data_IF_498766841566
#
_entry.id   IF_498766841566
#
_cell.length_a   1.000
_cell.length_b   1.000
_cell.length_c   1.000
_cell.angle_alpha   90.00
_cell.angle_beta   90.00
_cell.angle_gamma   90.00
#
_symmetry.space_group_name_H-M   'P 1'
#
loop_
_entity.id
_entity.type
_entity.pdbx_description
1 polymer ?
#
# COMPACT_ATOMS: atom_id res chain seq x y z
N UNK A 1 34.03 21.79 -0.21
CA UNK A 1 32.73 20.34 -1.17
C UNK A 1 33.03 20.91 -2.30
N UNK A 2 33.38 19.78 -3.32
CA UNK A 2 33.08 20.12 -4.44
C UNK A 2 31.54 20.45 -5.55
N UNK A 3 31.63 20.85 -6.20
CA UNK A 3 30.44 20.90 -7.07
C UNK A 3 29.98 20.03 -7.54
N UNK A 4 30.65 18.79 -7.87
CA UNK A 4 30.05 17.63 -8.05
C UNK A 4 29.57 17.19 -6.88
N UNK A 5 29.67 17.00 -5.48
CA UNK A 5 29.20 16.35 -4.50
C UNK A 5 27.54 17.42 -4.23
N UNK A 6 28.09 18.61 -3.84
CA UNK A 6 26.32 19.62 -4.24
C UNK A 6 25.59 19.03 -5.04
N UNK A 7 25.94 18.58 -6.56
CA UNK A 7 24.75 18.20 -7.86
C UNK A 7 24.31 16.61 -7.42
N UNK A 8 25.36 15.97 -6.53
CA UNK A 8 24.69 14.41 -6.07
C UNK A 8 23.57 14.61 -4.73
N UNK A 9 24.26 15.88 -4.06
CA UNK A 9 23.05 16.02 -2.57
C UNK A 9 21.57 16.49 -3.13
N UNK A 10 21.22 16.96 -4.83
CA UNK A 10 19.85 17.52 -5.61
C UNK A 10 19.91 16.61 -6.52
N UNK A 11 19.62 15.15 -6.11
CA UNK A 11 19.14 14.21 -6.53
C UNK A 11 17.70 14.23 -5.83
N UNK A 12 16.18 15.27 -6.71
CA UNK A 12 15.21 15.76 -6.57
C UNK A 12 14.48 14.64 -6.87
N UNK A 13 13.60 14.18 -5.57
CA UNK A 13 12.70 12.96 -5.78
C UNK A 13 12.14 12.85 -7.78
N UNK A 14 12.65 11.58 -7.60
CA UNK A 14 12.48 11.44 -9.48
C UNK A 14 10.78 11.46 -9.86
N UNK A 15 9.66 10.84 -8.95
CA UNK A 15 8.78 10.90 -9.10
C UNK A 15 7.94 11.93 -8.82
N UNK A 16 8.69 13.52 -8.21
CA UNK A 16 8.17 14.96 -7.65
C UNK A 16 7.87 15.34 -9.37
N UNK A 17 7.82 14.85 -10.12
CA UNK A 17 7.46 15.68 -11.52
C UNK A 17 5.89 16.27 -11.17
N UNK A 18 5.18 16.81 -11.94
CA UNK A 18 3.68 17.60 -12.71
C UNK A 18 3.91 17.27 -13.53
N UNK A 19 2.03 16.38 -13.70
CA UNK A 19 2.07 16.25 -15.42
C UNK A 19 0.25 17.81 -15.48
N UNK A 20 0.90 18.26 -16.79
CA UNK A 20 0.25 19.48 -16.90
C UNK A 20 -1.11 19.05 -17.74
N UNK A 21 -2.05 18.42 -17.06
CA UNK A 21 -3.20 17.78 -17.85
C UNK A 21 -4.12 18.65 -17.02
N UNK A 22 -5.33 19.49 -17.93
CA UNK A 22 -7.08 19.63 -17.45
C UNK A 22 -7.80 18.55 -16.77
N UNK A 23 -7.76 18.75 -15.49
CA UNK A 23 -8.78 18.12 -14.42
C UNK A 23 -10.16 18.33 -14.68
N UNK A 24 -10.70 17.79 -14.53
CA UNK A 24 -12.28 17.81 -13.93
C UNK A 24 -12.28 17.70 -12.20
N UNK A 25 -12.55 18.55 -11.66
CA UNK A 25 -12.40 18.35 -10.02
C UNK A 25 -13.25 19.10 -9.41
N UNK A 26 -13.51 18.11 -8.61
CA UNK A 26 -14.94 18.20 -7.94
C UNK A 26 -14.81 19.75 -6.77
N UNK A 27 -15.84 19.90 -6.43
CA UNK A 27 -15.51 21.55 -5.18
C UNK A 27 -14.75 20.86 -4.43
N UNK A 28 -14.42 21.45 -3.34
CA UNK A 28 -14.02 21.13 -2.10
C UNK A 28 -15.42 21.21 -1.15
N UNK A 29 -15.54 19.84 -0.32
CA UNK A 29 -15.85 19.54 0.91
C UNK A 29 -17.21 18.37 0.46
N UNK A 30 -17.29 17.52 1.95
CA UNK A 30 -18.14 16.61 2.04
C UNK A 30 -19.63 16.20 2.04
N UNK A 31 -20.54 15.72 1.51
CA UNK A 31 -21.98 16.08 1.86
C UNK A 31 -22.47 14.97 0.78
N UNK A 32 -23.61 14.62 1.21
CA UNK A 32 -24.32 13.43 0.11
C UNK A 32 -24.39 13.72 -1.19
N UNK A 33 -24.27 15.33 -1.64
CA UNK A 33 -24.56 15.59 -2.69
C UNK A 33 -22.82 15.17 -3.67
N UNK A 34 -22.36 15.62 -3.04
CA UNK A 34 -20.44 15.06 -3.53
C UNK A 34 -20.60 13.65 -3.54
N UNK A 35 -21.15 12.63 -2.86
CA UNK A 35 -21.43 11.12 -2.98
C UNK A 35 -21.99 10.61 -4.14
N UNK A 36 -23.35 11.56 -4.30
CA UNK A 36 -23.98 11.14 -5.43
C UNK A 36 -23.55 11.66 -6.84
N UNK A 37 -22.91 12.76 -6.88
CA UNK A 37 -22.02 12.91 -7.94
C UNK A 37 -21.09 12.22 -8.07
N UNK A 38 -20.19 11.19 -7.18
CA UNK A 38 -19.10 10.39 -7.49
C UNK A 38 -19.92 9.03 -8.09
N UNK A 39 -21.23 8.72 -7.62
CA UNK A 39 -21.72 7.87 -7.97
C UNK A 39 -22.50 7.86 -9.32
N UNK A 40 -22.72 9.03 -9.88
CA UNK A 40 -23.49 9.08 -10.63
C UNK A 40 -22.07 9.37 -11.88
N UNK A 41 -21.25 10.09 -12.00
CA UNK A 41 -19.77 9.89 -12.52
C UNK A 41 -19.27 8.27 -13.16
N UNK A 42 -19.10 8.13 -11.85
CA UNK A 42 -18.97 6.32 -12.08
C UNK A 42 -20.06 5.45 -12.84
N UNK A 43 -21.21 5.92 -13.12
CA UNK A 43 -22.93 5.35 -13.32
C UNK A 43 -23.37 4.33 -12.57
N UNK A 44 -22.88 4.07 -11.25
CA UNK A 44 -23.16 3.14 -10.47
C UNK A 44 -24.76 2.70 -10.26
N UNK A 45 -24.97 1.64 -10.32
CA UNK A 45 -26.36 0.92 -9.80
C UNK A 45 -26.65 1.45 -8.64
N UNK A 46 -27.87 1.99 -8.22
CA UNK A 46 -28.72 2.13 -6.99
C UNK A 46 -27.97 1.38 -5.71
N UNK A 47 -27.77 0.44 -5.46
CA UNK A 47 -27.52 -0.47 -4.33
C UNK A 47 -26.05 0.03 -3.99
N UNK A 48 -24.75 0.30 -4.49
CA UNK A 48 -23.82 1.06 -4.79
C UNK A 48 -23.80 2.37 -3.80
N UNK A 49 -24.85 3.27 -4.56
CA UNK A 49 -25.13 4.55 -4.14
C UNK A 49 -25.32 4.21 -2.77
N UNK A 50 -26.65 3.26 -2.08
CA UNK A 50 -27.37 3.20 -0.78
C UNK A 50 -25.89 2.72 -0.36
N UNK A 51 -25.07 1.84 -0.30
CA UNK A 51 -23.62 1.40 0.26
C UNK A 51 -23.01 2.91 0.36
N UNK A 52 -23.08 3.33 -0.49
CA UNK A 52 -21.87 4.86 0.12
C UNK A 52 -22.68 5.25 0.89
N UNK A 53 -24.04 6.04 0.73
CA UNK A 53 -24.83 6.90 1.60
C UNK A 53 -24.46 6.38 3.11
N UNK A 54 -24.28 5.07 3.40
CA UNK A 54 -24.81 4.35 4.56
C UNK A 54 -23.55 4.82 5.08
N UNK A 55 -22.26 4.07 4.23
CA UNK A 55 -20.96 4.59 4.84
C UNK A 55 -20.88 5.95 5.82
N UNK A 56 -20.87 6.84 4.79
CA UNK A 56 -20.71 8.23 5.15
C UNK A 56 -21.56 8.64 6.09
N UNK A 57 -23.00 8.62 6.40
CA UNK A 57 -24.08 8.21 7.66
C UNK A 57 -23.51 7.59 8.66
N UNK A 58 -22.70 6.65 8.63
CA UNK A 58 -21.56 6.18 9.73
C UNK A 58 -20.11 6.73 10.29
N UNK A 59 -19.57 7.06 9.05
CA UNK A 59 -18.43 8.07 9.47
C UNK A 59 -18.44 9.17 10.09
N UNK A 60 -19.97 10.15 9.69
CA UNK A 60 -20.28 10.82 10.15
C UNK A 60 -20.10 10.89 12.01
N UNK A 61 -20.81 10.06 12.55
CA UNK A 61 -20.77 9.24 13.88
C UNK A 61 -19.56 8.75 14.69
N UNK A 62 -18.46 8.81 13.81
CA UNK A 62 -16.99 8.30 14.37
C UNK A 62 -16.25 9.52 14.49
N UNK A 63 -15.31 9.83 15.38
CA UNK A 63 -13.83 10.49 15.64
C UNK A 63 -12.74 9.94 15.26
N UNK A 64 -12.15 10.70 14.74
CA UNK A 64 -10.69 10.51 13.91
C UNK A 64 -9.71 10.00 15.38
N UNK A 65 -9.19 9.22 15.10
CA UNK A 65 -8.54 8.34 15.65
C UNK A 65 -6.99 9.07 16.61
N UNK A 66 -7.10 8.88 17.23
CA UNK A 66 -5.71 9.34 18.05
C UNK A 66 -4.72 8.58 18.81
N UNK A 67 -4.68 7.14 18.50
CA UNK A 67 -3.92 6.09 19.29
C UNK A 67 -3.00 6.12 18.63
N UNK A 68 -2.14 6.31 17.17
CA UNK A 68 -1.02 6.23 16.63
C UNK A 68 0.01 6.78 17.10
N UNK A 69 1.42 6.38 17.08
CA UNK A 69 2.24 7.20 17.07
C UNK A 69 2.90 8.11 16.81
N UNK A 70 2.01 8.80 16.20
CA UNK A 70 2.33 9.95 14.98
C UNK A 70 1.33 10.75 15.56
N UNK A 71 1.89 12.32 15.03
CA UNK A 71 1.49 13.46 15.36
C UNK A 71 1.55 14.60 13.73
N UNK A 72 0.45 14.79 13.45
CA UNK A 72 -0.16 15.61 12.71
C UNK A 72 -0.74 16.77 12.87
N UNK A 73 -0.91 17.56 11.89
CA UNK A 73 -2.10 18.96 12.18
C UNK A 73 -3.66 17.93 11.84
N UNK A 74 -4.47 18.46 12.10
CA UNK A 74 -6.19 17.84 11.77
C UNK A 74 -6.18 17.89 10.40
N UNK A 75 -6.55 16.92 9.71
CA UNK A 75 -7.02 17.13 8.37
C UNK A 75 -8.54 17.55 8.17
N UNK A 76 -8.24 18.99 7.30
CA UNK A 76 -9.59 19.81 7.19
C UNK A 76 -10.30 18.78 6.12
N UNK A 77 -11.28 17.93 6.74
CA UNK A 77 -12.24 17.15 5.24
C UNK A 77 -13.17 18.11 4.59
N UNK A 78 -13.39 18.92 5.06
CA UNK A 78 -13.96 19.85 4.37
C UNK A 78 -13.10 20.96 3.00
N UNK A 79 -11.56 21.03 3.12
CA UNK A 79 -10.75 21.68 2.50
C UNK A 79 -10.68 20.43 1.42
N UNK A 80 -11.18 19.70 1.27
CA UNK A 80 -10.19 18.39 0.55
C UNK A 80 -11.26 18.25 -0.72
N UNK A 81 -11.24 18.18 -1.90
CA UNK A 81 -11.91 17.44 -3.40
C UNK A 81 -11.53 15.67 -3.00
N UNK A 82 -12.82 15.72 -3.41
CA UNK A 82 -12.86 14.15 -3.22
C UNK A 82 -13.59 13.47 -4.67
N UNK A 83 -12.99 13.96 -5.73
CA UNK A 83 -13.12 13.36 -7.06
C UNK A 83 -12.28 14.59 -8.00
N UNK A 84 -11.14 13.90 -9.03
CA UNK A 84 -10.56 14.64 -10.02
C UNK A 84 -10.68 13.35 -10.81
N UNK A 85 -10.41 13.80 -12.43
CA UNK A 85 -10.39 12.88 -13.45
C UNK A 85 -9.82 13.87 -14.80
N UNK A 86 -8.66 13.72 -15.29
CA UNK A 86 -8.41 14.35 -16.67
C UNK A 86 -9.63 14.38 -17.18
N UNK A 87 -9.57 15.33 -18.21
CA UNK A 87 -10.42 16.25 -19.16
C UNK A 87 -10.80 15.48 -20.75
N UNK A 88 -9.56 14.98 -20.72
CA UNK A 88 -9.36 13.86 -22.16
C UNK A 88 -10.00 12.66 -21.13
N UNK A 89 -9.98 12.20 -20.40
CA UNK A 89 -10.96 10.86 -19.88
C UNK A 89 -12.31 10.15 -19.72
N UNK A 90 -12.65 12.33 -19.95
CA UNK A 90 -14.63 12.12 -20.10
C UNK A 90 -14.98 11.11 -21.09
N UNK A 91 -14.36 10.41 -21.80
CA UNK A 91 -14.87 9.31 -23.18
C UNK A 91 -13.48 8.16 -22.74
N UNK A 92 -14.11 6.94 -21.91
CA UNK A 92 -13.41 6.27 -22.01
C UNK A 92 -12.53 5.77 -23.14
N UNK A 93 -11.18 5.45 -22.85
CA UNK A 93 -10.28 4.97 -24.28
C UNK A 93 -10.58 3.74 -24.45
N UNK A 94 -10.61 3.08 -25.32
CA UNK A 94 -10.98 1.56 -25.78
C UNK A 94 -9.51 1.29 -26.13
N UNK A 95 -8.41 1.57 -26.53
CA UNK A 95 -7.63 1.39 -27.12
C UNK A 95 -6.71 2.72 -26.37
N UNK A 96 -5.18 1.78 -26.04
CA UNK A 96 -3.98 2.68 -26.17
C UNK A 96 -3.67 3.91 -26.93
N UNK A 97 -4.18 3.72 -27.89
CA UNK A 97 -3.67 4.95 -28.80
C UNK A 97 -4.92 6.10 -28.69
N UNK A 98 -5.62 6.00 -27.64
CA UNK A 98 -6.93 6.51 -27.61
C UNK A 98 -6.75 7.27 -26.25
N UNK A 99 -5.61 7.02 -25.56
CA UNK A 99 -5.13 7.58 -24.61
C UNK A 99 -4.04 8.78 -24.51
N UNK A 100 -4.54 9.56 -24.17
CA UNK A 100 -3.71 11.24 -23.91
C UNK A 100 -2.30 10.91 -24.24
N UNK A 101 -1.89 10.92 -24.98
CA UNK A 101 0.16 10.97 -24.98
C UNK A 101 1.00 11.57 -23.67
N UNK A 102 0.25 12.83 -22.77
CA UNK A 102 0.71 12.90 -21.86
C UNK A 102 0.49 12.21 -20.65
N UNK A 103 -0.59 11.72 -20.64
CA UNK A 103 -0.87 10.33 -19.65
C UNK A 103 0.13 9.44 -19.70
N UNK A 104 0.53 9.15 -21.38
CA UNK A 104 1.12 7.88 -21.76
C UNK A 104 2.80 8.46 -21.54
N UNK A 105 3.03 9.61 -21.56
CA UNK A 105 4.98 10.06 -21.16
C UNK A 105 4.70 10.22 -19.79
N UNK A 106 3.74 10.32 -18.73
CA UNK A 106 3.77 10.28 -17.73
C UNK A 106 4.24 8.93 -16.71
N UNK A 107 3.50 7.88 -17.46
CA UNK A 107 3.45 6.32 -16.85
C UNK A 107 5.57 6.01 -18.08
N UNK A 108 5.53 6.47 -18.67
CA UNK A 108 6.74 5.64 -19.41
C UNK A 108 7.92 6.72 -18.13
N UNK A 109 7.47 8.06 -18.31
CA UNK A 109 8.84 8.57 -16.96
C UNK A 109 8.72 7.61 -15.65
N UNK A 110 7.72 7.49 -14.66
CA UNK A 110 7.99 6.61 -14.14
C UNK A 110 8.28 5.14 -14.41
N UNK A 111 8.57 4.80 -15.32
CA UNK A 111 9.38 3.62 -15.81
C UNK A 111 8.65 2.60 -16.06
N UNK A 112 7.17 2.87 -16.44
CA UNK A 112 5.50 1.80 -15.90
C UNK A 112 5.60 1.82 -17.61
N UNK A 113 6.12 0.69 -18.09
CA UNK A 113 5.42 -0.04 -19.33
C UNK A 113 4.07 -0.47 -19.44
N UNK A 114 3.27 0.25 -20.75
CA UNK A 114 1.80 0.39 -20.91
C UNK A 114 1.29 -0.21 -22.05
N UNK A 115 2.58 -0.41 -22.91
CA UNK A 115 2.32 -1.32 -24.29
C UNK A 115 2.71 -2.47 -23.64
N UNK A 116 2.15 -3.54 -24.10
CA UNK A 116 2.13 -5.03 -24.54
C UNK A 116 3.44 -5.60 -24.29
N UNK A 117 3.94 -4.98 -25.61
CA UNK A 117 5.28 -5.34 -26.59
C UNK A 117 7.07 -4.74 -25.65
N UNK A 118 6.29 -3.43 -24.56
CA UNK A 118 7.57 -3.11 -23.61
C UNK A 118 7.70 -3.47 -22.30
N UNK A 119 6.30 -3.99 -22.00
CA UNK A 119 6.10 -5.19 -20.90
C UNK A 119 6.94 -5.74 -20.44
N UNK A 120 7.49 -5.84 -18.87
CA UNK A 120 8.13 -7.22 -19.12
C UNK A 120 7.18 -8.47 -19.14
N UNK A 121 7.69 -9.19 -19.88
CA UNK A 121 7.17 -10.66 -20.16
C UNK A 121 6.46 -11.43 -18.87
N UNK A 122 5.20 -11.24 -18.38
CA UNK A 122 4.86 -11.74 -17.58
C UNK A 122 3.72 -10.90 -16.29
N UNK A 123 3.84 -9.91 -16.50
CA UNK A 123 2.85 -8.79 -15.71
C UNK A 123 2.18 -7.87 -16.37
N UNK A 124 0.57 -8.31 -16.18
CA UNK A 124 -0.30 -7.22 -16.32
C UNK A 124 -0.34 -6.15 -15.35
N UNK A 125 -0.59 -5.20 -16.27
CA UNK A 125 -0.50 -3.71 -15.41
C UNK A 125 -1.87 -2.77 -15.51
N UNK A 126 -2.68 -2.56 -14.51
CA UNK A 126 -3.84 -1.25 -14.65
C UNK A 126 -3.10 0.11 -13.89
N UNK A 127 -3.14 1.11 -14.51
CA UNK A 127 -2.97 2.43 -14.56
C UNK A 127 -4.06 3.10 -14.13
N UNK A 128 -3.53 3.71 -12.93
CA UNK A 128 -4.48 4.72 -12.48
C UNK A 128 -4.34 6.35 -11.90
N UNK A 129 -5.58 7.21 -12.68
CA UNK A 129 -4.83 8.70 -12.59
C UNK A 129 -5.62 9.04 -12.14
N UNK A 130 -5.38 9.89 -10.79
CA UNK A 130 -5.85 10.49 -9.51
C UNK A 130 -7.22 9.55 -9.11
N UNK A 131 -8.52 9.78 -9.99
CA UNK A 131 -9.97 8.88 -9.87
C UNK A 131 -10.51 8.05 -10.93
N UNK A 132 -9.22 7.49 -11.55
CA UNK A 132 -10.06 7.23 -13.24
C UNK A 132 -8.70 5.99 -13.61
N UNK A 133 -9.24 4.90 -13.92
CA UNK A 133 -8.26 4.08 -14.33
C UNK A 133 -7.96 4.51 -15.86
N UNK A 134 -6.78 4.51 -16.48
CA UNK A 134 -6.78 4.88 -17.16
C UNK A 134 -6.10 3.65 -18.51
N UNK A 135 -5.82 2.45 -17.97
CA UNK A 135 -5.87 1.42 -19.27
C UNK A 135 -5.33 0.14 -18.20
N UNK A 136 -6.41 -0.90 -18.85
CA UNK A 136 -5.61 -2.24 -18.17
C UNK A 136 -5.36 -3.42 -19.38
N UNK A 137 -3.55 -4.08 -19.27
CA UNK A 137 -3.05 -4.34 -20.13
C UNK A 137 -2.95 -5.81 -19.95
N UNK A 138 -2.63 -6.90 -21.16
CA UNK A 138 -3.41 -8.33 -20.71
C UNK A 138 -5.05 -9.12 -21.10
N UNK A 139 -5.89 -7.91 -20.58
CA UNK A 139 -7.37 -8.00 -20.44
C UNK A 139 -7.68 -9.44 -20.82
N UNK A 140 -7.55 -9.26 -22.44
CA UNK A 140 -7.46 -11.13 -23.13
C UNK A 140 -6.95 -11.87 -22.37
N UNK A 141 -5.98 -12.07 -22.72
CA UNK A 141 -5.19 -13.54 -21.98
C UNK A 141 -5.65 -13.53 -20.40
N UNK A 142 -6.14 -12.92 -20.08
CA UNK A 142 -6.76 -13.01 -18.50
C UNK A 142 -8.31 -13.36 -18.97
N UNK A 143 -9.04 -13.25 -19.21
CA UNK A 143 -10.18 -13.59 -19.61
C UNK A 143 -10.19 -14.74 -20.24
N UNK A 144 -8.86 -15.29 -21.05
CA UNK A 144 -9.13 -17.03 -21.65
C UNK A 144 -8.50 -17.60 -20.79
N UNK A 145 -7.79 -17.34 -19.72
CA UNK A 145 -7.70 -17.91 -18.02
C UNK A 145 -9.24 -18.26 -17.42
N UNK A 146 -10.54 -17.42 -17.69
CA UNK A 146 -11.53 -16.67 -16.67
C UNK A 146 -10.86 -16.19 -15.91
N UNK A 147 -10.00 -15.34 -15.69
CA UNK A 147 -9.40 -14.14 -14.61
C UNK A 147 -10.19 -13.05 -15.16
N UNK A 148 -10.91 -12.62 -13.74
CA UNK A 148 -11.27 -11.33 -13.91
C UNK A 148 -9.88 -10.17 -13.53
N UNK A 149 -10.04 -9.14 -13.93
CA UNK A 149 -8.78 -8.20 -13.29
C UNK A 149 -9.55 -6.74 -14.25
N UNK A 150 -9.81 -5.84 -13.18
CA UNK A 150 -10.36 -4.59 -13.84
C UNK A 150 -10.67 -3.40 -12.69
N UNK A 151 -10.67 -2.40 -13.39
CA UNK A 151 -11.03 -1.13 -12.10
C UNK A 151 -12.46 -1.81 -11.30
N UNK A 152 -12.64 -1.42 -10.29
CA UNK A 152 -13.59 -2.08 -9.30
C UNK A 152 -14.66 -0.88 -9.49
N UNK A 153 -14.89 0.13 -10.21
CA UNK A 153 -15.66 1.01 -11.15
C UNK A 153 -16.42 0.09 -12.43
N UNK A 154 -15.36 -0.40 -12.68
CA UNK A 154 -15.96 -1.49 -14.11
C UNK A 154 -16.84 -2.59 -13.40
N UNK A 155 -15.87 -3.31 -12.64
CA UNK A 155 -16.20 -4.68 -11.91
C UNK A 155 -17.73 -4.30 -11.23
N UNK A 156 -18.26 -3.28 -10.62
CA UNK A 156 -19.81 -2.65 -9.98
C UNK A 156 -20.57 -3.30 -11.11
N UNK A 157 -20.53 -2.63 -11.97
CA UNK A 157 -21.63 -2.64 -13.55
C UNK A 157 -21.18 -4.08 -14.00
N UNK A 158 -20.58 -4.71 -14.16
CA UNK A 158 -20.14 -6.03 -14.91
C UNK A 158 -20.81 -7.42 -14.16
N UNK A 159 -19.92 -7.24 -12.71
CA UNK A 159 -20.15 -8.44 -12.17
C UNK A 159 -20.58 -8.04 -10.54
N UNK A 160 -21.72 -7.76 -10.81
CA UNK A 160 -22.49 -6.80 -9.52
C UNK A 160 -22.60 -7.95 -8.36
N UNK A 161 -22.68 -9.30 -8.82
CA UNK A 161 -22.93 -10.33 -8.02
C UNK A 161 -21.86 -10.76 -7.27
N UNK A 162 -20.63 -10.96 -8.13
CA UNK A 162 -19.43 -11.15 -7.10
C UNK A 162 -19.25 -10.02 -6.20
N UNK A 163 -18.89 -8.74 -6.72
CA UNK A 163 -18.76 -7.24 -5.54
C UNK A 163 -19.72 -7.34 -4.31
N UNK A 164 -21.15 -7.79 -4.89
CA UNK A 164 -22.12 -7.69 -3.49
C UNK A 164 -22.25 -8.40 -2.27
N UNK A 165 -21.38 -9.92 -3.13
CA UNK A 165 -20.81 -11.03 -2.14
C UNK A 165 -19.83 -10.52 -1.36
N UNK A 166 -19.11 -10.10 -2.02
CA UNK A 166 -17.26 -9.86 -0.89
C UNK A 166 -17.27 -8.34 -0.71
N UNK A 167 -17.29 -7.27 -1.22
CA UNK A 167 -17.26 -5.82 -0.76
C UNK A 167 -17.42 -5.90 0.57
N UNK A 168 -16.72 -5.26 1.38
CA UNK A 168 -17.19 -4.57 2.58
C UNK A 168 -16.77 -6.22 3.22
N UNK A 169 -16.87 -7.59 2.73
CA UNK A 169 -17.07 -8.66 3.97
C UNK A 169 -15.82 -8.89 4.57
N UNK A 170 -14.73 -8.15 4.69
CA UNK A 170 -13.25 -8.31 5.07
C UNK A 170 -13.36 -7.05 6.17
N UNK A 171 -13.16 -5.91 5.45
CA UNK A 171 -13.16 -4.52 5.92
C UNK A 171 -14.39 -3.76 5.93
N UNK A 172 -15.66 -4.20 7.14
CA UNK A 172 -17.12 -3.67 6.21
C UNK A 172 -17.11 -1.73 6.44
N UNK A 173 -18.16 -1.98 6.29
CA UNK A 173 -18.02 0.15 5.91
C UNK A 173 -17.68 0.87 7.17
N UNK A 174 -18.28 0.02 8.52
CA UNK A 174 -17.58 1.06 9.35
C UNK A 174 -16.85 0.41 10.39
N UNK A 175 -16.04 -0.10 9.86
CA UNK A 175 -14.24 -0.75 10.45
C UNK A 175 -13.75 0.18 11.07
N UNK A 176 -13.38 1.49 10.67
CA UNK A 176 -13.11 2.45 10.81
C UNK A 176 -13.14 3.49 10.46
N UNK A 177 -12.53 4.75 10.76
CA UNK A 177 -12.83 6.17 10.36
C UNK A 177 -12.32 6.65 9.20
N UNK A 178 -11.39 5.49 8.45
CA UNK A 178 -10.80 5.80 7.70
C UNK A 178 -11.50 4.76 6.47
N UNK A 179 -11.67 3.56 6.73
CA UNK A 179 -12.15 2.56 5.73
C UNK A 179 -13.82 3.19 5.76
N UNK A 180 -14.85 4.11 6.79
CA UNK A 180 -15.79 4.27 6.57
C UNK A 180 -15.78 5.70 5.33
N UNK A 181 -14.59 6.46 5.52
CA UNK A 181 -14.82 8.03 4.83
C UNK A 181 -14.10 7.08 3.35
N UNK A 182 -13.29 6.24 2.97
CA UNK A 182 -13.08 5.64 1.76
C UNK A 182 -14.23 5.06 1.42
N UNK A 183 -15.40 3.98 2.12
CA UNK A 183 -16.04 3.71 1.72
C UNK A 183 -17.24 4.46 1.07
N UNK A 184 -17.29 5.47 2.09
CA UNK A 184 -17.77 6.65 1.41
C UNK A 184 -17.37 7.37 -0.21
N UNK A 185 -16.18 7.86 -0.53
CA UNK A 185 -15.91 8.22 -1.59
C UNK A 185 -14.61 7.44 -2.42
N UNK A 186 -14.29 6.39 -2.46
CA UNK A 186 -13.88 5.58 -3.02
C UNK A 186 -13.94 6.29 -4.68
N UNK A 187 -13.35 6.04 -5.37
CA UNK A 187 -13.36 6.04 -6.64
C UNK A 187 -12.87 5.36 -7.34
N UNK A 188 -11.67 4.69 -7.69
CA UNK A 188 -11.55 3.56 -8.16
C UNK A 188 -10.53 2.82 -7.30
N UNK A 189 -9.73 1.42 -7.78
CA UNK A 189 -9.19 0.47 -7.19
C UNK A 189 -9.28 -0.33 -8.25
N UNK A 190 -8.76 -1.56 -7.52
CA UNK A 190 -8.21 -2.85 -8.69
C UNK A 190 -9.86 -3.77 -8.11
N UNK A 191 -10.45 -4.57 -9.15
CA UNK A 191 -11.24 -5.65 -8.79
C UNK A 191 -10.24 -6.93 -9.40
N UNK A 192 -10.03 -7.88 -9.02
CA UNK A 192 -9.57 -9.34 -9.29
C UNK A 192 -10.10 -10.33 -8.53
N UNK A 193 -10.64 -11.46 -9.39
CA UNK A 193 -11.39 -12.76 -9.27
C UNK A 193 -10.37 -14.01 -10.22
N UNK A 194 -10.00 -14.82 -9.16
CA UNK A 194 -9.07 -15.52 -9.52
C UNK A 194 -10.21 -16.99 -9.64
N UNK A 195 -10.69 -17.86 -11.01
CA UNK A 195 -11.34 -18.96 -10.57
C UNK A 195 -10.85 -19.94 -10.09
N UNK A 196 -11.64 -20.85 -9.17
CA UNK A 196 -11.83 -22.54 -8.78
C UNK A 196 -10.50 -22.87 -9.38
N UNK A 197 -9.68 -23.06 -8.68
CA UNK A 197 -8.26 -24.03 -9.47
C UNK A 197 -7.31 -23.41 -10.39
N UNK A 198 -7.79 -22.23 -10.76
CA UNK A 198 -6.97 -21.67 -11.78
C UNK A 198 -5.90 -21.13 -11.20
N UNK A 199 -4.33 -21.07 -11.96
CA UNK A 199 -3.77 -20.12 -11.06
C UNK A 199 -2.94 -18.73 -12.33
N UNK A 200 -3.11 -17.57 -11.69
CA UNK A 200 -2.81 -16.35 -12.69
C UNK A 200 -1.88 -16.94 -13.89
N UNK A 201 -1.75 -16.74 -14.67
CA UNK A 201 -0.97 -16.93 -15.80
C UNK A 201 -0.09 -15.82 -15.25
N UNK A 202 0.21 -14.97 -15.18
CA UNK A 202 1.22 -13.92 -15.01
C UNK A 202 0.88 -12.81 -13.60
N UNK A 203 1.64 -12.26 -13.09
CA UNK A 203 1.76 -11.41 -11.91
C UNK A 203 0.34 -10.10 -12.26
N UNK A 204 -0.07 -9.95 -11.68
CA UNK A 204 -0.81 -8.13 -11.73
C UNK A 204 -0.42 -7.17 -11.43
N UNK A 205 -0.52 -6.50 -11.51
CA UNK A 205 0.32 -4.88 -10.98
C UNK A 205 -0.98 -3.86 -11.21
N UNK A 206 -0.91 -2.84 -10.05
CA UNK A 206 -1.35 -1.53 -10.53
C UNK A 206 -0.75 -0.54 -9.95
N UNK A 207 -0.63 0.57 -10.63
CA UNK A 207 -0.10 1.73 -10.21
C UNK A 207 -0.61 2.87 -9.88
N UNK A 208 -0.95 3.56 -8.80
CA UNK A 208 -1.38 4.92 -8.59
C UNK A 208 -0.61 6.17 -8.83
N UNK A 209 -1.33 6.74 -9.38
CA UNK A 209 -0.59 8.81 -9.16
C UNK A 209 -1.74 9.33 -9.32
N UNK A 210 -1.08 10.05 -7.54
CA UNK A 210 -1.79 11.02 -7.37
C UNK A 210 -1.22 12.80 -8.07
N UNK A 211 -1.93 13.44 -8.96
CA UNK A 211 -1.70 14.20 -9.39
C UNK A 211 -2.13 16.11 -9.39
N UNK A 212 -3.63 15.95 -8.94
CA UNK A 212 -4.24 16.97 -8.51
C UNK A 212 -4.06 17.44 -7.18
N UNK A 213 -3.97 18.37 -7.18
CA UNK A 213 -3.97 19.65 -5.71
C UNK A 213 -5.20 19.65 -5.32
N UNK A 214 -5.18 19.14 -3.76
CA UNK A 214 -5.91 19.55 -2.84
C UNK A 214 -7.17 18.21 -3.00
N UNK A 215 -6.88 17.02 -3.35
CA UNK A 215 -7.44 16.16 -3.90
C UNK A 215 -7.12 15.17 -2.67
N UNK A 216 -7.97 14.49 -2.04
CA UNK A 216 -7.27 13.40 -1.55
C UNK A 216 -7.81 11.96 -2.59
N UNK A 217 -6.70 11.14 -2.46
CA UNK A 217 -6.87 9.45 -3.13
C UNK A 217 -7.85 8.49 -2.03
N UNK A 218 -8.29 8.28 -2.72
CA UNK A 218 -9.17 7.30 -2.06
C UNK A 218 -9.32 5.81 -3.26
N UNK A 219 -8.89 4.70 -2.57
CA UNK A 219 -8.97 3.84 -3.05
C UNK A 219 -9.46 2.58 -2.43
N UNK A 220 -10.04 1.78 -3.34
CA UNK A 220 -10.04 0.47 -2.85
C UNK A 220 -10.48 -1.02 -3.79
N UNK A 221 -9.09 -1.56 -3.70
CA UNK A 221 -8.82 -3.09 -4.20
C UNK A 221 -9.73 -3.89 -3.00
N UNK A 222 -10.17 -4.95 -3.90
CA UNK A 222 -11.08 -6.36 -3.43
C UNK A 222 -10.53 -7.51 -4.40
N UNK A 223 -9.37 -8.08 -3.92
CA UNK A 223 -8.79 -9.34 -4.55
C UNK A 223 -9.88 -10.60 -3.98
N UNK A 224 -10.00 -11.79 -5.05
CA UNK A 224 -10.71 -12.73 -4.55
C UNK A 224 -10.22 -14.18 -5.25
N UNK A 225 -9.77 -14.74 -4.66
CA UNK A 225 -9.11 -15.94 -4.51
C UNK A 225 -9.73 -17.66 -4.62
N UNK A 226 -10.18 -18.16 -5.43
CA UNK A 226 -11.36 -18.96 -5.14
C UNK A 226 -10.41 -20.09 -4.84
N UNK A 227 -11.70 -21.28 -4.40
CA UNK A 227 -10.97 -22.85 -4.04
C UNK A 227 -10.12 -22.84 -4.70
N UNK A 228 -8.64 -23.40 -4.15
CA UNK A 228 -7.35 -23.96 -4.88
C UNK A 228 -6.61 -22.95 -5.91
N UNK A 229 -7.00 -22.01 -6.47
CA UNK A 229 -6.36 -20.79 -7.15
C UNK A 229 -5.20 -19.93 -6.47
N UNK A 230 -4.55 -19.41 -7.12
CA UNK A 230 -3.14 -18.32 -6.67
C UNK A 230 -3.04 -17.35 -7.59
N UNK A 231 -2.93 -16.19 -7.02
CA UNK A 231 -2.62 -15.44 -7.84
C UNK A 231 -1.34 -14.22 -6.96
N UNK A 232 -0.35 -13.50 -7.59
CA UNK A 232 0.28 -12.55 -7.48
C UNK A 232 0.40 -11.43 -8.00
N UNK A 233 0.20 -10.25 -6.66
CA UNK A 233 -0.62 -9.13 -6.96
C UNK A 233 0.12 -7.66 -6.39
N UNK A 234 0.81 -6.92 -7.05
CA UNK A 234 1.24 -5.90 -6.78
C UNK A 234 0.99 -4.35 -6.80
N UNK A 235 1.25 -3.51 -5.49
CA UNK A 235 0.61 -2.36 -5.99
C UNK A 235 1.75 -1.62 -5.81
N UNK A 236 1.97 -0.36 -7.05
CA UNK A 236 2.76 0.69 -6.80
C UNK A 236 2.42 2.12 -6.37
N UNK A 237 2.56 2.76 -5.81
CA UNK A 237 2.53 4.11 -5.38
C UNK A 237 2.95 5.42 -5.70
N UNK A 238 2.93 6.80 -6.31
CA UNK A 238 3.56 7.74 -6.24
C UNK A 238 2.81 8.77 -6.35
N UNK A 239 3.48 9.81 -5.92
CA UNK A 239 2.77 11.08 -6.01
C UNK A 239 4.17 12.50 -6.56
N UNK A 240 3.69 13.39 -6.93
CA UNK A 240 4.28 14.64 -7.19
C UNK A 240 4.88 15.77 -5.55
N UNK A 241 5.65 16.18 -5.96
CA UNK A 241 5.90 17.36 -4.80
C UNK A 241 5.36 18.41 -4.81
N UNK A 242 4.70 18.39 -3.00
CA UNK A 242 3.85 19.78 -3.17
C UNK A 242 3.99 20.21 -1.86
N UNK A 243 3.94 21.83 -1.92
CA UNK A 243 3.88 22.09 -0.44
C UNK A 243 3.03 22.33 0.49
N UNK A 244 1.67 21.36 0.48
CA UNK A 244 0.42 21.05 0.63
C UNK A 244 0.69 19.73 0.89
N UNK A 245 -0.21 18.92 2.13
CA UNK A 245 -0.21 17.85 2.46
C UNK A 245 -1.35 17.23 1.34
N UNK A 246 -1.17 16.14 1.27
CA UNK A 246 -2.39 15.19 0.45
C UNK A 246 -2.51 14.25 1.58
N UNK A 247 -4.10 14.15 1.24
CA UNK A 247 -4.69 12.53 2.27
C UNK A 247 -4.08 11.49 1.45
N UNK A 248 -3.81 10.38 1.76
CA UNK A 248 -4.04 8.87 0.93
C UNK A 248 -4.82 8.25 2.08
N UNK A 249 -5.82 7.93 1.48
CA UNK A 249 -7.28 6.58 2.73
C UNK A 249 -7.36 5.95 1.71
N UNK A 250 -6.77 4.55 1.85
CA UNK A 250 -6.98 2.91 0.83
C UNK A 250 -7.61 1.93 1.38
N UNK A 251 -8.32 1.38 1.30
CA UNK A 251 -8.98 -0.32 1.69
C UNK A 251 -8.79 -1.38 0.38
N UNK A 252 -8.45 -1.73 1.26
CA UNK A 252 -7.52 -3.68 0.10
C UNK A 252 -8.21 -4.61 0.97
N UNK A 253 -9.05 -5.82 0.94
CA UNK A 253 -9.77 -6.68 1.15
C UNK A 253 -9.36 -7.93 0.00
N UNK A 254 -8.60 -8.90 0.69
CA UNK A 254 -8.20 -10.34 0.12
C UNK A 254 -9.22 -11.59 0.66
N UNK A 255 -9.72 -11.99 0.03
CA UNK A 255 -10.43 -13.45 0.59
C UNK A 255 -9.75 -14.36 -0.41
N UNK A 256 -8.79 -15.38 0.24
CA UNK A 256 -8.45 -16.44 -0.13
C UNK A 256 -9.55 -17.53 0.47
N UNK A 257 -10.29 -18.52 -0.23
CA UNK A 257 -11.22 -19.69 -0.03
C UNK A 257 -10.53 -20.77 0.21
N UNK A 258 -10.76 -21.57 0.08
CA UNK A 258 -9.90 -23.13 1.13
C UNK A 258 -8.84 -23.40 -0.76
N UNK A 259 -7.71 -23.34 0.09
CA UNK A 259 -6.63 -24.17 -0.18
C UNK A 259 -5.99 -22.88 -1.54
N UNK A 260 -6.85 -21.79 -1.35
CA UNK A 260 -6.09 -20.81 -2.03
C UNK A 260 -5.29 -19.84 -1.73
N UNK A 261 -4.34 -19.33 -2.62
CA UNK A 261 -3.12 -18.67 -1.88
C UNK A 261 -3.39 -17.21 -2.59
N UNK A 262 -2.63 -15.91 -2.06
CA UNK A 262 -2.54 -14.65 -2.33
C UNK A 262 -0.99 -13.87 -1.92
N UNK A 263 -0.45 -13.76 -3.11
CA UNK A 263 0.81 -12.85 -2.31
C UNK A 263 0.26 -11.83 -2.85
N UNK A 264 0.19 -11.03 -1.65
CA UNK A 264 0.44 -9.23 -2.28
C UNK A 264 1.20 -8.11 -1.86
N UNK A 265 2.25 -7.93 -2.50
CA UNK A 265 2.75 -6.56 -2.40
C UNK A 265 2.73 -5.05 -3.01
N UNK A 266 3.67 -4.68 -2.13
CA UNK A 266 3.25 -3.24 -2.22
C UNK A 266 4.75 -2.34 -2.44
N UNK A 267 4.64 -1.56 -3.16
CA UNK A 267 6.19 -0.69 -3.10
C UNK A 267 5.58 0.51 -3.51
N UNK A 268 5.87 1.18 -2.31
CA UNK A 268 5.41 2.69 -2.04
C UNK A 268 6.46 3.67 -2.12
N UNK A 269 6.14 4.90 -2.95
CA UNK A 269 7.37 6.01 -2.94
C UNK A 269 6.28 7.12 -3.05
N UNK A 270 6.22 7.55 -1.90
CA UNK A 270 5.54 8.96 -1.66
C UNK A 270 6.47 9.89 -1.70
N UNK A 271 6.00 11.38 -1.79
CA UNK A 271 6.35 12.59 -1.24
C UNK A 271 6.34 12.75 0.04
N UNK A 272 7.45 12.86 0.61
CA UNK A 272 7.92 13.10 2.59
C UNK A 272 7.68 14.11 2.65
N UNK A 273 7.59 15.34 1.65
CA UNK A 273 7.66 16.73 2.17
C UNK A 273 8.98 17.54 1.94
N UNK A 274 8.93 18.28 2.55
CA UNK A 274 10.61 19.03 2.20
C UNK A 274 11.41 18.80 3.68
N UNK A 275 12.44 19.39 3.62
CA UNK A 275 13.54 19.49 4.71
C UNK A 275 12.86 20.08 6.04
N UNK A 276 12.08 20.73 5.94
CA UNK A 276 11.42 21.77 6.92
C UNK A 276 9.83 20.84 7.38
N UNK A 277 9.55 20.08 6.65
CA UNK A 277 8.33 18.98 7.25
C UNK A 277 7.30 19.85 6.59
N UNK A 278 7.01 20.28 5.77
CA UNK A 278 6.21 21.14 4.83
C UNK A 278 5.72 20.23 3.59
N UNK A 279 4.19 20.12 3.61
CA UNK A 279 3.93 19.51 2.23
C UNK A 279 3.80 17.58 2.82
N UNK A 280 3.87 16.82 1.52
CA UNK A 280 3.84 15.40 1.77
C UNK A 280 2.30 14.91 2.26
N UNK A 281 2.63 13.04 1.83
CA UNK A 281 1.45 12.59 2.00
C UNK A 281 0.86 11.74 3.22
N UNK A 282 -0.26 12.12 3.61
CA UNK A 282 -0.81 11.48 4.79
C UNK A 282 -1.09 9.85 4.14
N UNK A 283 -0.55 8.93 4.63
CA UNK A 283 -0.67 7.60 4.15
C UNK A 283 -1.61 6.56 4.78
N UNK A 284 -3.15 6.79 5.07
CA UNK A 284 -3.68 6.09 6.19
C UNK A 284 -4.63 4.71 5.74
N UNK A 285 -3.87 3.75 5.74
CA UNK A 285 -4.59 2.56 4.71
C UNK A 285 -4.67 1.13 5.67
N UNK A 286 -6.03 1.03 5.53
CA UNK A 286 -6.81 -0.26 5.75
C UNK A 286 -6.14 -1.57 4.76
N UNK A 287 -5.63 -2.22 5.59
CA UNK A 287 -5.74 -3.72 4.58
C UNK A 287 -5.74 -5.05 5.29
N UNK A 288 -6.83 -5.94 4.92
CA UNK A 288 -7.36 -6.87 5.31
C UNK A 288 -7.26 -8.18 4.28
N UNK A 289 -7.01 -9.13 5.09
CA UNK A 289 -7.39 -10.77 3.88
C UNK A 289 -7.86 -11.53 5.28
N UNK A 290 -9.05 -12.54 4.55
CA UNK A 290 -9.62 -13.52 5.40
C UNK A 290 -8.94 -15.05 4.70
N UNK A 291 -8.47 -16.00 5.27
CA UNK A 291 -7.50 -17.09 4.90
C UNK A 291 -8.82 -17.72 5.27
N UNK A 292 -9.32 -19.19 4.46
CA UNK A 292 -10.34 -20.38 4.91
C UNK A 292 -9.37 -21.32 4.85
N UNK A 293 -9.60 -22.51 4.68
CA UNK A 293 -9.36 -23.83 5.02
C UNK A 293 -7.63 -23.75 4.74
N UNK A 294 -6.68 -24.20 4.59
CA UNK A 294 -5.70 -24.56 4.42
C UNK A 294 -5.29 -23.20 3.17
N UNK A 295 -5.77 -22.20 3.43
CA UNK A 295 -5.63 -20.41 2.55
C UNK A 295 -4.18 -20.37 3.25
N UNK A 296 -3.41 -19.42 2.23
CA UNK A 296 -2.30 -18.57 2.79
C UNK A 296 -2.50 -17.19 1.72
N UNK A 297 -2.17 -16.25 2.96
CA UNK A 297 -2.39 -14.47 2.71
C UNK A 297 -0.61 -14.36 3.04
N UNK A 298 -0.17 -14.06 2.03
CA UNK A 298 1.44 -13.50 2.22
C UNK A 298 1.70 -11.75 1.55
N UNK A 299 1.29 -10.73 2.94
CA UNK A 299 1.91 -9.44 2.52
C UNK A 299 3.42 -8.88 2.59
N UNK A 300 3.99 -8.65 1.47
CA UNK A 300 5.16 -7.53 1.53
C UNK A 300 4.80 -6.66 1.49
N UNK A 301 5.68 -5.55 2.14
CA UNK A 301 5.30 -3.90 2.22
C UNK A 301 7.03 -3.49 2.05
N UNK A 302 7.52 -2.71 1.43
CA UNK A 302 8.25 -1.48 1.14
C UNK A 302 7.67 -0.20 1.50
N UNK A 303 7.66 0.45 2.64
CA UNK A 303 7.05 2.29 3.07
C UNK A 303 8.04 2.89 3.27
N UNK A 304 8.67 3.96 2.06
CA UNK A 304 9.27 4.18 1.67
C UNK A 304 8.02 6.05 0.97
N UNK A 305 9.16 6.95 2.10
CA UNK A 305 8.30 8.53 1.84
C UNK A 305 7.17 8.76 2.33
N UNK A 306 6.15 9.38 2.45
CA UNK A 306 4.81 9.87 3.34
C UNK A 306 5.56 10.70 4.00
N UNK A 307 4.85 11.81 4.23
CA UNK A 307 5.26 12.60 5.66
C UNK A 307 4.56 11.76 6.87
N UNK A 308 3.86 11.32 6.36
CA UNK A 308 2.80 10.64 7.66
C UNK A 308 2.12 8.62 7.24
N UNK A 309 2.86 8.15 7.81
CA UNK A 309 2.43 6.40 7.34
C UNK A 309 1.54 6.03 8.77
N UNK A 310 0.33 5.62 8.74
CA UNK A 310 -0.06 4.75 9.04
C UNK A 310 -1.16 3.71 8.53
N UNK A 311 -0.51 2.59 8.84
CA UNK A 311 -0.95 1.30 7.98
C UNK A 311 -0.66 -0.30 8.87
N UNK A 312 -1.50 -0.97 8.67
CA UNK A 312 -1.49 -2.86 9.49
C UNK A 312 -2.29 -3.31 8.06
N UNK A 313 -1.69 -3.81 7.49
CA UNK A 313 -2.32 -5.08 6.75
C UNK A 313 -2.47 -6.07 8.26
N UNK A 314 -3.62 -7.01 7.64
CA UNK A 314 -3.99 -7.95 8.65
C UNK A 314 -4.49 -9.19 7.85
N UNK A 315 -4.51 -10.64 8.77
CA UNK A 315 -4.81 -11.36 8.00
C UNK A 315 -5.91 -12.52 8.94
N UNK A 316 -6.86 -12.80 8.83
CA UNK A 316 -7.74 -13.81 9.96
C UNK A 316 -8.07 -14.79 9.23
N UNK A 317 -7.15 -15.53 9.97
CA UNK A 317 -7.20 -17.22 9.88
C UNK A 317 -8.40 -17.52 10.46
N UNK A 318 -9.14 -17.62 9.41
CA UNK A 318 -10.45 -18.42 9.81
C UNK A 318 -10.51 -19.82 9.67
N UNK A 319 -10.05 -20.54 8.56
CA UNK A 319 -10.01 -22.10 8.33
C UNK A 319 -9.00 -22.61 8.91
N UNK A 320 -9.12 -23.94 9.44
CA UNK A 320 -8.29 -24.82 9.70
C UNK A 320 -6.89 -24.92 8.77
N UNK A 321 -5.65 -25.04 9.25
CA UNK A 321 -4.36 -24.96 8.56
C UNK A 321 -4.18 -23.69 7.55
N UNK A 322 -4.83 -22.69 8.25
CA UNK A 322 -4.67 -21.36 6.96
C UNK A 322 -3.19 -20.59 7.79
N UNK A 323 -2.74 -20.09 6.57
CA UNK A 323 -1.68 -19.24 7.12
C UNK A 323 -1.50 -17.91 6.66
N UNK A 324 -0.91 -17.09 7.54
CA UNK A 324 -1.06 -15.36 7.33
C UNK A 324 0.55 -15.01 7.60
N UNK A 325 1.20 -14.27 6.12
CA UNK A 325 2.61 -13.55 6.36
C UNK A 325 2.90 -12.42 6.18
N UNK A 326 3.54 -11.88 6.98
CA UNK A 326 3.57 -10.33 6.91
C UNK A 326 5.29 -10.13 6.78
N UNK A 327 5.80 -9.51 5.78
CA UNK A 327 7.15 -9.21 5.28
C UNK A 327 7.28 -7.74 5.16
N UNK A 328 7.71 -7.12 6.26
CA UNK A 328 7.76 -5.47 5.89
C UNK A 328 9.33 -4.49 6.03
N UNK A 329 9.72 -3.65 5.02
CA UNK A 329 10.42 -2.61 5.31
C UNK A 329 9.61 -1.28 5.72
N UNK A 330 9.80 -0.81 6.36
CA UNK A 330 9.36 0.76 7.01
C UNK A 330 10.66 1.63 6.66
N UNK A 331 11.08 2.15 6.07
CA UNK A 331 11.79 3.67 6.36
C UNK A 331 11.57 4.73 6.00
N UNK A 332 11.65 5.60 7.21
CA UNK A 332 11.56 6.86 7.42
C UNK A 332 13.08 7.55 7.68
N UNK A 333 13.15 9.29 7.34
CA UNK A 333 13.77 9.98 7.41
C UNK A 333 13.67 11.62 7.72
N UNK A 334 14.25 12.74 7.83
CA UNK A 334 14.21 13.65 8.25
C UNK A 334 12.89 13.71 9.43
N UNK A 335 11.65 14.15 9.09
CA UNK A 335 10.85 14.46 9.64
C UNK A 335 9.66 13.22 9.72
N UNK A 336 9.80 12.86 9.11
CA UNK A 336 8.79 11.89 8.37
C UNK A 336 8.22 10.77 9.65
N UNK A 337 7.02 9.91 10.30
CA UNK A 337 6.67 9.40 11.03
C UNK A 337 5.56 8.54 10.98
N UNK A 338 6.07 7.47 11.16
CA UNK A 338 5.41 5.95 10.97
C UNK A 338 5.04 5.18 11.77
N UNK A 339 3.93 4.69 12.19
CA UNK A 339 3.52 3.79 12.77
C UNK A 339 2.98 2.90 12.10
N UNK A 340 3.55 1.81 11.60
CA UNK A 340 2.91 0.05 10.86
C UNK A 340 3.22 -1.22 11.37
N UNK A 341 2.96 -1.78 11.24
CA UNK A 341 2.79 -3.26 11.62
C UNK A 341 1.71 -4.14 11.27
N UNK A 342 1.40 -5.17 11.94
CA UNK A 342 0.17 -6.49 11.11
C UNK A 342 -0.72 -6.55 12.40
N UNK A 343 -1.84 -7.55 12.06
CA UNK A 343 -2.58 -7.73 13.00
C UNK A 343 -2.99 -9.46 12.41
N UNK A 344 -2.43 -10.24 13.34
CA UNK A 344 -2.81 -11.88 12.92
C UNK A 344 -3.37 -12.48 13.71
N UNK A 345 -4.90 -13.23 13.37
CA UNK A 345 -5.67 -13.51 14.28
C UNK A 345 -6.00 -14.79 13.62
N UNK A 346 -5.69 -15.76 14.96
CA UNK A 346 -5.91 -17.40 14.77
C UNK A 346 -7.48 -17.75 15.20
N UNK A 347 -8.41 -18.36 14.60
CA UNK A 347 -9.39 -18.85 14.36
C UNK A 347 -9.91 -20.02 14.58
N UNK A 348 -9.32 -20.55 13.28
CA UNK A 348 -8.95 -22.02 12.90
C UNK A 348 -7.84 -23.12 13.68
N UNK A 349 -7.71 -24.16 13.60
CA UNK A 349 -7.23 -25.39 13.76
C UNK A 349 -5.59 -25.31 13.41
N UNK A 350 -4.73 -25.21 14.27
CA UNK A 350 -3.71 -25.43 13.35
C UNK A 350 -2.87 -24.50 12.89
N UNK A 351 -3.76 -23.25 12.57
CA UNK A 351 -3.16 -21.83 12.08
C UNK A 351 -1.85 -21.31 12.36
N UNK A 352 -1.08 -20.97 10.68
CA UNK A 352 0.37 -20.05 11.18
C UNK A 352 0.06 -19.13 10.55
N UNK A 353 1.37 -18.16 11.70
CA UNK A 353 1.62 -16.85 11.01
C UNK A 353 3.10 -16.42 11.46
N UNK A 354 3.54 -16.03 10.81
CA UNK A 354 5.12 -15.37 10.20
C UNK A 354 5.19 -13.24 10.46
N UNK A 355 6.01 -13.08 10.82
CA UNK A 355 6.02 -11.41 11.02
C UNK A 355 7.18 -11.34 10.86
N UNK A 356 8.12 -10.59 9.77
CA UNK A 356 9.28 -10.21 9.73
C UNK A 356 9.12 -8.86 9.26
N UNK A 357 9.45 -7.71 10.27
CA UNK A 357 9.05 -6.41 10.60
C UNK A 357 10.65 -5.54 10.42
N UNK A 358 11.03 -5.09 9.54
CA UNK A 358 12.30 -4.06 9.52
C UNK A 358 11.96 -3.22 9.45
N UNK A 359 12.27 -1.87 10.50
CA UNK A 359 12.25 -0.34 11.12
C UNK A 359 13.21 -0.10 10.65
N UNK A 360 13.88 1.28 9.57
CA UNK A 360 15.25 2.00 9.50
C UNK A 360 14.51 3.65 9.78
N UNK A 361 15.19 4.35 10.89
CA UNK A 361 14.79 5.38 11.04
C UNK A 361 16.35 6.49 11.04
N UNK A 362 16.40 7.31 10.30
CA UNK A 362 17.21 8.24 9.81
C UNK A 362 16.51 9.93 10.27
N UNK A 363 18.02 10.81 10.64
CA UNK A 363 17.61 11.92 11.13
C UNK A 363 17.05 12.46 12.07
N UNK A 364 15.86 13.03 11.90
CA UNK A 364 15.06 13.51 13.06
C UNK A 364 13.39 12.09 12.94
N UNK A 365 13.33 11.48 12.58
CA UNK A 365 12.68 10.62 11.86
C UNK A 365 12.07 9.56 13.32
N UNK A 366 10.50 9.60 13.15
CA UNK A 366 9.99 8.12 13.85
C UNK A 366 9.33 7.31 13.74
N UNK A 367 9.75 5.98 14.12
CA UNK A 367 8.93 4.86 13.45
C UNK A 367 8.66 3.86 14.80
N UNK A 368 7.01 3.50 14.12
CA UNK A 368 6.63 2.72 15.45
C UNK A 368 6.54 1.53 14.47
N UNK A 369 6.61 0.32 15.11
CA UNK A 369 6.18 -0.89 15.08
C UNK A 369 5.26 -1.41 15.77
N UNK A 370 3.87 -1.71 15.44
CA UNK A 370 3.06 -2.32 16.23
C UNK A 370 2.16 -3.52 15.65
N UNK A 371 2.33 -4.45 16.66
CA UNK A 371 2.03 -5.64 16.25
C UNK A 371 0.68 -6.36 16.89
N UNK A 372 -0.11 -6.86 16.64
CA UNK A 372 -1.28 -7.60 17.34
C UNK A 372 -1.23 -9.17 16.82
N UNK A 373 -1.14 -10.37 17.88
CA UNK A 373 -1.64 -11.42 17.24
C UNK A 373 -2.70 -12.34 18.47
N UNK A 374 -3.19 -12.35 17.93
CA UNK A 374 -4.95 -12.76 18.89
C UNK A 374 -5.14 -14.23 18.47
N UNK A 375 -4.66 -14.98 19.44
CA UNK A 375 -5.28 -17.01 19.17
C UNK A 375 -6.07 -17.06 20.10
N UNK A 376 -7.94 -16.95 19.56
CA UNK A 376 -9.22 -17.35 20.35
C UNK A 376 -8.95 -18.50 20.49
N UNK A 377 -9.83 -19.24 21.58
CA UNK A 377 -9.99 -20.75 22.43
C UNK A 377 -10.11 -21.62 21.12
N UNK A 378 -10.73 -21.32 20.00
CA UNK A 378 -10.97 -22.48 19.15
C UNK A 378 -9.56 -22.80 18.49
N UNK A 379 -8.72 -22.10 18.79
CA UNK A 379 -7.75 -22.00 17.80
C UNK A 379 -6.12 -22.83 17.86
N UNK A 380 -6.78 -24.28 18.14
CA UNK A 380 -5.89 -25.42 18.53
C UNK A 380 -4.82 -25.81 17.69
N UNK A 381 -3.40 -25.59 18.45
CA UNK A 381 -2.36 -25.55 17.54
C UNK A 381 -1.97 -24.99 16.76
N UNK A 382 -2.34 -23.51 16.94
CA UNK A 382 -1.90 -22.41 16.51
C UNK A 382 -0.49 -22.05 16.52
N UNK A 383 -0.01 -21.35 15.81
CA UNK A 383 2.03 -20.95 15.70
C UNK A 383 1.75 -19.92 15.24
N UNK A 384 2.60 -18.80 16.01
CA UNK A 384 3.38 -17.57 15.55
C UNK A 384 4.82 -17.46 15.73
N UNK A 385 5.39 -16.80 14.62
CA UNK A 385 6.48 -16.38 14.42
C UNK A 385 6.65 -14.82 14.18
N UNK A 386 7.19 -13.86 15.28
CA UNK A 386 7.46 -12.35 15.14
C UNK A 386 9.00 -11.99 15.21
N UNK A 387 9.58 -11.39 14.41
CA UNK A 387 10.45 -10.94 14.63
C UNK A 387 10.58 -9.43 13.88
N UNK A 388 10.73 -8.00 15.21
CA UNK A 388 10.68 -7.10 14.42
C UNK A 388 11.85 -6.45 14.96
N UNK A 389 13.01 -5.84 13.78
CA UNK A 389 14.17 -5.09 14.09
C UNK A 389 13.99 -3.88 13.63
N UNK A 390 14.90 -2.98 14.04
CA UNK A 390 15.02 -1.54 13.93
C UNK A 390 16.42 -1.46 14.16
N UNK A 391 16.48 -0.40 12.83
CA UNK A 391 18.16 0.20 12.47
C UNK A 391 17.80 1.65 12.65
N UNK A 392 18.77 2.41 13.62
CA UNK A 392 18.83 3.87 13.53
C UNK A 392 19.95 4.37 13.02
N UNK A 393 19.74 5.22 12.19
CA UNK A 393 20.85 6.08 11.76
C UNK A 393 20.74 7.41 11.93
N UNK A 394 22.15 7.72 12.82
CA UNK A 394 22.32 9.70 13.23
C UNK A 394 21.93 8.95 15.47
N UNK A 395 21.39 10.45 15.85
CA UNK A 395 21.21 10.37 16.84
C UNK A 395 19.84 10.96 17.75
N UNK A 396 18.93 11.53 16.83
CA UNK A 396 17.99 11.97 16.46
C UNK A 396 16.39 11.66 15.77
N UNK A 397 16.56 10.32 15.67
CA UNK A 397 15.78 9.19 15.23
C UNK A 397 15.28 8.30 16.06
N UNK A 398 14.01 7.96 16.11
CA UNK A 398 13.46 7.13 17.02
C UNK A 398 12.94 5.70 16.45
N UNK A 399 12.81 4.26 17.25
CA UNK A 399 12.35 3.25 16.92
C UNK A 399 11.67 3.34 18.50
N UNK A 400 9.91 2.61 18.16
CA UNK A 400 9.17 2.38 18.81
C UNK A 400 8.62 0.92 18.64
N UNK A 401 8.21 0.03 20.02
CA UNK A 401 7.80 -1.18 19.45
C UNK A 401 6.90 -1.35 19.93
N UNK A 402 5.45 -1.76 20.04
CA UNK A 402 4.20 -1.89 20.73
C UNK A 402 3.37 -3.16 20.64
N UNK A 403 3.79 -4.17 21.01
CA UNK A 403 3.74 -5.86 20.65
C UNK A 403 2.16 -5.70 21.44
N UNK A 404 1.31 -6.58 20.99
CA UNK A 404 -0.13 -6.54 21.77
C UNK A 404 -0.14 -8.00 21.32
N UNK A 405 0.04 -9.56 22.38
CA UNK A 405 -0.13 -10.81 22.35
C UNK A 405 -0.76 -11.49 23.30
N UNK A 406 -2.34 -11.64 23.12
CA UNK A 406 -3.40 -12.14 23.55
C UNK A 406 -3.57 -13.51 23.09
N UNK A 407 -3.29 -14.82 24.04
CA UNK A 407 -3.52 -16.15 23.32
C UNK A 407 -4.59 -16.50 24.60
N UNK A 408 -5.72 -17.34 24.17
CA UNK A 408 -6.85 -17.83 24.92
C UNK A 408 -6.94 -19.34 24.32
N UNK A 409 -6.04 -20.27 23.84
CA UNK A 409 -5.48 -21.47 23.76
C UNK A 409 -4.34 -22.06 24.62
N UNK A 410 -4.47 -22.62 25.48
CA UNK A 410 -2.77 -23.61 26.19
C UNK A 410 -2.11 -24.21 25.17
N UNK A 411 -2.87 -24.51 23.99
CA UNK A 411 -1.69 -25.50 22.99
C UNK A 411 -1.11 -24.82 22.11
N UNK A 412 -1.43 -23.29 22.37
CA UNK A 412 -0.38 -22.11 21.05
C UNK A 412 1.10 -21.68 21.40
N UNK A 413 1.56 -22.03 20.35
CA UNK A 413 2.75 -21.56 20.42
C UNK A 413 3.20 -20.17 19.83
N UNK A 414 3.68 -19.04 20.52
CA UNK A 414 4.13 -18.26 20.43
C UNK A 414 5.60 -17.50 20.32
N UNK A 415 6.36 -17.24 19.25
CA UNK A 415 7.19 -16.79 19.22
C UNK A 415 7.82 -15.09 19.03
N UNK A 416 8.11 -14.62 19.85
CA UNK A 416 8.71 -12.91 19.54
C UNK A 416 10.28 -12.46 19.76
N UNK A 417 10.34 -11.83 18.67
CA UNK A 417 12.13 -11.61 19.01
C UNK A 417 12.10 -9.97 18.44
N UNK A 418 12.65 -8.77 19.54
CA UNK A 418 12.69 -7.39 18.85
C UNK A 418 14.17 -7.29 19.29
N UNK A 419 14.31 -6.91 18.56
CA UNK A 419 16.10 -5.73 18.48
C UNK A 419 15.85 -4.63 17.68
N UNK A 420 16.89 -3.94 18.46
CA UNK A 420 17.24 -2.49 17.82
C UNK A 420 18.85 -2.26 18.02
N UNK A 421 19.21 -1.82 16.80
CA UNK A 421 20.79 -1.70 17.03
C UNK A 421 20.95 0.01 16.12
N UNK A 422 22.14 0.27 16.17
CA UNK A 422 22.24 1.43 15.32
C UNK A 422 23.43 1.76 14.63
N UNK A 423 23.36 1.84 13.18
CA UNK A 423 24.88 1.80 12.89
C UNK A 423 26.47 2.40 13.60
N UNK A 424 27.17 1.72 13.59
CA UNK A 424 27.82 2.07 14.66
C UNK A 424 29.01 2.89 13.59
N UNK A 425 30.24 3.91 14.04
CA UNK A 425 31.11 4.48 13.79
C UNK A 425 32.47 3.67 13.14
N UNK A 426 32.19 2.14 13.59
CA UNK A 426 33.36 1.19 13.38
C UNK A 426 32.70 0.82 12.64
N UNK A 427 31.62 0.52 12.38
CA UNK A 427 31.18 -0.48 11.14
C UNK A 427 31.42 0.55 9.75
N UNK A 428 30.84 2.14 9.83
CA UNK A 428 31.06 2.64 8.49
C UNK A 428 32.86 3.39 8.31
N UNK A 429 34.07 2.98 9.29
CA UNK A 429 35.13 2.95 9.50
C UNK A 429 35.50 1.91 8.63
N UNK A 430 35.09 0.59 9.09
CA UNK A 430 35.82 -0.20 8.26
C UNK A 430 35.57 -0.92 6.57
N UNK A 431 34.15 0.15 6.50
CA UNK A 431 33.51 0.58 5.41
C UNK A 431 34.36 1.19 4.86
N UNK A 432 34.80 2.60 4.87
CA UNK A 432 35.79 3.39 4.17
C UNK A 432 37.06 2.93 4.47
N UNK A 433 37.63 2.35 5.14
CA UNK A 433 38.86 1.85 5.06
C UNK A 433 38.97 0.61 3.45
N UNK A 434 38.13 0.59 2.90
CA UNK A 434 37.91 -0.07 1.83
C UNK A 434 37.59 0.31 0.87
N UNK A 435 37.98 1.54 1.03
CA UNK A 435 37.03 2.58 -0.33
C UNK A 435 35.85 2.94 -0.35
N UNK A 436 35.11 2.70 0.47
CA UNK A 436 33.74 3.14 0.09
C UNK A 436 33.79 4.50 0.94
N UNK A 437 32.66 5.04 0.46
CA UNK A 437 32.53 6.42 0.89
C UNK A 437 31.14 6.15 2.22
N UNK A 438 30.71 7.49 2.91
CA UNK A 438 29.58 6.98 4.00
C UNK A 438 28.38 6.49 3.46
N UNK A 439 28.35 7.11 2.48
CA UNK A 439 26.29 6.93 2.03
C UNK A 439 26.40 5.55 1.33
N UNK A 440 27.40 5.09 0.64
CA UNK A 440 27.48 3.79 0.22
C UNK A 440 27.56 2.98 1.28
N UNK A 441 28.49 3.12 2.02
CA UNK A 441 28.42 2.14 3.74
C UNK A 441 27.10 2.12 3.82
N UNK A 442 26.14 2.88 4.05
CA UNK A 442 25.08 2.82 5.10
C UNK A 442 24.16 1.92 3.73
N UNK A 443 24.18 2.80 2.76
CA UNK A 443 23.37 1.73 1.47
C UNK A 443 23.92 0.28 1.77
N UNK A 444 24.98 0.00 1.85
CA UNK A 444 24.97 -1.54 1.75
C UNK A 444 24.72 -1.90 3.34
N UNK A 445 24.80 -1.48 4.49
CA UNK A 445 24.29 -1.88 5.96
C UNK A 445 22.93 -2.40 5.80
N UNK A 446 22.11 -1.01 5.06
CA UNK A 446 20.41 -1.08 4.77
C UNK A 446 19.92 -2.33 4.23
N UNK A 447 20.62 -2.24 2.52
CA UNK A 447 20.12 -3.35 1.79
C UNK A 447 20.38 -4.67 3.33
N UNK A 448 21.64 -4.77 3.04
CA UNK A 448 21.84 -6.00 4.01
C UNK A 448 20.97 -6.63 5.18
N UNK A 449 20.68 -5.66 5.72
CA UNK A 449 19.07 -5.95 6.85
C UNK A 449 18.01 -5.90 6.33
N UNK A 450 17.56 -5.30 5.44
CA UNK A 450 16.73 -5.43 4.09
C UNK A 450 15.92 -6.81 4.00
N UNK A 451 17.47 -7.59 3.31
CA UNK A 451 18.08 -8.77 2.42
C UNK A 451 16.58 -9.87 2.71
N UNK A 452 16.16 -10.12 3.54
CA UNK A 452 15.07 -11.31 3.95
C UNK A 452 13.67 -10.72 3.07
N UNK A 453 13.45 -9.68 3.73
CA UNK A 453 12.35 -9.25 3.04
C UNK A 453 12.05 -9.05 1.25
N UNK A 454 12.96 -8.36 0.71
CA UNK A 454 13.57 -8.51 -0.45
C UNK A 454 13.56 -9.48 -1.02
N UNK A 455 13.77 -10.79 -0.66
CA UNK A 455 13.30 -12.48 -1.26
C UNK A 455 12.03 -12.42 -1.15
N UNK A 456 10.99 -11.78 -0.66
CA UNK A 456 9.80 -11.90 -0.79
C UNK A 456 9.22 -11.15 -2.10
N UNK A 457 9.72 -10.23 -2.94
CA UNK A 457 9.33 -9.37 -3.48
C UNK A 457 9.76 -10.33 -5.16
N UNK A 458 8.70 -10.22 -5.74
CA UNK A 458 9.79 -10.19 -7.25
C UNK A 458 11.30 -9.67 -8.04
N UNK A 459 11.76 -9.96 -8.39
CA UNK A 459 13.03 -9.85 -8.76
C UNK A 459 13.23 -8.22 -9.10
N UNK A 460 12.14 -7.81 -9.77
CA UNK A 460 12.16 -6.38 -10.39
C UNK A 460 11.70 -5.65 -9.29
N UNK A 461 10.57 -5.73 -8.54
CA UNK A 461 10.51 -5.02 -7.33
C UNK A 461 11.70 -4.87 -6.20
N UNK A 462 12.19 -5.77 -6.52
CA UNK A 462 13.19 -5.74 -5.04
C UNK A 462 14.56 -5.39 -5.63
N UNK A 463 14.75 -5.06 -6.69
CA UNK A 463 15.82 -4.01 -7.46
C UNK A 463 15.32 -2.60 -7.16
N UNK A 464 14.35 -2.46 -7.60
CA UNK A 464 13.59 -1.04 -7.20
C UNK A 464 13.19 -0.32 -5.77
N UNK A 465 13.00 -1.65 -5.10
CA UNK A 465 13.25 -0.75 -3.52
C UNK A 465 14.03 -1.27 -3.02
N UNK A 466 15.69 -1.72 -3.46
CA UNK A 466 16.94 -1.05 -3.23
C UNK A 466 17.14 0.38 -3.34
N UNK A 467 16.63 0.68 -4.69
CA UNK A 467 17.10 2.08 -5.41
C UNK A 467 16.26 3.14 -4.44
N UNK A 468 14.90 2.73 -4.26
CA UNK A 468 14.16 3.54 -3.63
C UNK A 468 15.04 4.04 -1.84
N UNK A 469 15.15 2.81 -1.33
CA UNK A 469 15.90 2.92 0.26
C UNK A 469 17.34 3.77 -0.43
N UNK A 470 18.06 3.53 -1.12
CA UNK A 470 19.46 4.54 -1.89
C UNK A 470 18.89 5.56 -1.27
N UNK A 471 17.81 6.57 -2.47
CA UNK A 471 17.78 7.96 -2.87
C UNK A 471 16.90 8.07 -0.86
N UNK A 472 16.34 7.42 -0.64
CA UNK A 472 15.66 7.90 0.85
C UNK A 472 16.60 8.12 1.76
N UNK A 473 17.66 7.79 1.94
CA UNK A 473 18.54 7.70 2.91
C UNK A 473 19.58 9.12 2.28
N UNK A 474 19.78 9.26 0.89
CA UNK A 474 20.67 10.68 0.36
C UNK A 474 20.43 11.83 1.39
N UNK A 475 22.09 11.88 1.92
CA UNK A 475 22.02 13.35 2.96
C UNK A 475 21.59 12.93 4.23
N UNK A 476 21.52 11.69 4.52
CA UNK A 476 20.91 11.09 6.50
C UNK A 476 22.08 10.53 6.84
N UNK A 477 23.69 11.16 6.33
CA UNK A 477 24.79 10.93 7.16
C UNK A 477 25.27 11.93 6.43
N UNK A 478 25.77 13.01 8.11
CA UNK A 478 26.28 13.97 8.35
C UNK A 478 26.34 14.58 9.36
#
# INVERSE_FOLDING_TARGET
>A
MSEQVENLIRKDYSAGFHTTIESDTLRPGLDEDVIRFISAKKEEPEWMLEWRLKAYRAWLEMEEPTWAHVSYPLVNFQALSYYSAPKSMANKPKSLDEVDPELLATYAKLGIPLHEQEALAGVAVDAVFDSVSVVTTYRVKLEEAGVIFCPISEAVKRFPDLVKKYLGSVVPQKDNFYAALNSAVFSDGSFVYIPKGVRCPMELSTYFRINELNTGQFERTLIVADEGSYVSYLEGCTAPMRDENQLHAAVVELVALDDAQIKYSTVQNWYPGDKEGKGGIYNFVTKRGICHRNARISWTQVETGSAITWKYPSCILKGDNSVGEFYSVALTNNLQQADTGTKMIHIGKNTRSTIVAKGISAGRSQSAYRGLVRINAGAQGARNYTQCDSLLIGDRCGAHTFPYIESKNASAVIEHEATTSKVSDDQLFLCQQRGLDAEKAVSMIVNGFCREVFKELPMEFAVEAGKLLEVSLEGSVG
#
